data_IF_117549372991
#
_entry.id   IF_117549372991
#
_cell.length_a   1.000
_cell.length_b   1.000
_cell.length_c   1.000
_cell.angle_alpha   90.00
_cell.angle_beta   90.00
_cell.angle_gamma   90.00
#
_symmetry.space_group_name_H-M   'P 1'
#
loop_
_entity.id
_entity.type
_entity.pdbx_description
1 polymer ?
#
# COMPACT_ATOMS: atom_id res chain seq x y z
N UNK A 1 17.90 8.65 3.05
CA UNK A 1 18.62 9.74 2.25
C UNK A 1 16.99 10.79 2.15
N UNK A 2 17.54 12.26 2.00
CA UNK A 2 17.18 13.15 1.68
C UNK A 2 16.42 12.87 0.04
N UNK A 3 15.47 13.27 -0.52
CA UNK A 3 14.88 13.17 -1.85
C UNK A 3 15.30 14.60 -2.37
N UNK A 4 15.20 15.45 -1.78
CA UNK A 4 15.68 17.10 -2.16
C UNK A 4 16.97 17.28 -2.68
N UNK A 5 17.84 16.36 -2.25
CA UNK A 5 19.49 16.43 -2.33
C UNK A 5 19.46 16.26 -3.24
N UNK A 6 21.05 16.42 -4.31
CA UNK A 6 22.03 15.56 -4.59
C UNK A 6 23.15 14.63 -4.21
N UNK A 7 23.88 13.58 -4.11
CA UNK A 7 24.74 13.58 -3.71
C UNK A 7 25.79 13.20 -4.79
N UNK A 8 27.05 13.11 -4.06
CA UNK A 8 27.94 13.59 -5.40
C UNK A 8 29.03 12.36 -4.71
N UNK A 9 29.48 11.64 -5.67
CA UNK A 9 30.59 10.44 -5.62
C UNK A 9 30.86 9.81 -6.10
N UNK A 10 32.01 8.34 -6.33
CA UNK A 10 32.50 7.61 -7.28
C UNK A 10 31.61 6.42 -7.61
N UNK A 11 31.40 5.64 -8.65
CA UNK A 11 30.60 4.40 -8.80
C UNK A 11 32.07 3.73 -9.92
N UNK A 12 31.47 2.54 -9.76
CA UNK A 12 32.31 1.43 -9.96
C UNK A 12 31.63 0.03 -10.53
N UNK A 13 31.82 -0.65 -11.73
CA UNK A 13 31.22 -2.07 -11.80
C UNK A 13 31.97 -3.42 -10.59
N UNK A 14 31.11 -4.09 -10.43
CA UNK A 14 31.66 -5.61 -9.45
C UNK A 14 32.96 -6.38 -10.21
N UNK A 15 33.96 -5.92 -9.71
CA UNK A 15 35.33 -6.64 -9.77
C UNK A 15 36.40 -5.61 -10.65
N UNK A 16 35.69 -4.52 -10.61
CA UNK A 16 35.98 -3.45 -11.49
C UNK A 16 36.47 -1.90 -11.01
N UNK A 17 37.27 -2.47 -9.74
CA UNK A 17 37.77 -1.05 -8.46
C UNK A 17 38.88 0.22 -8.81
N UNK A 18 39.43 -0.56 -9.74
CA UNK A 18 40.14 0.30 -10.41
C UNK A 18 40.08 1.05 -11.51
N UNK A 19 38.36 1.12 -11.84
CA UNK A 19 37.91 2.01 -12.59
C UNK A 19 36.72 2.79 -12.42
N UNK A 20 37.30 3.67 -11.50
CA UNK A 20 36.12 4.80 -10.50
C UNK A 20 35.59 5.78 -11.29
N UNK A 21 34.25 6.19 -11.47
CA UNK A 21 34.18 6.65 -12.34
C UNK A 21 32.77 8.30 -11.37
N UNK A 22 32.92 9.04 -11.99
CA UNK A 22 32.03 10.22 -10.78
C UNK A 22 31.01 10.28 -11.08
N UNK A 23 30.07 10.22 -10.28
CA UNK A 23 28.27 9.98 -10.31
C UNK A 23 27.47 10.86 -9.99
N UNK A 24 26.46 11.40 -9.76
CA UNK A 24 25.99 12.42 -9.47
C UNK A 24 24.41 11.39 -9.11
N UNK A 25 23.94 11.32 -7.35
CA UNK A 25 23.26 10.24 -7.75
C UNK A 25 21.87 11.65 -6.80
N UNK A 26 20.42 10.99 -7.50
CA UNK A 26 19.46 12.34 -7.52
C UNK A 26 18.04 11.34 -7.51
N UNK A 27 16.65 11.91 -6.78
CA UNK A 27 15.59 11.42 -7.17
C UNK A 27 14.94 12.39 -8.23
N UNK A 28 14.04 12.00 -8.97
CA UNK A 28 13.20 11.98 -10.40
C UNK A 28 11.97 11.08 -9.90
N UNK A 29 10.83 11.77 -9.70
CA UNK A 29 9.31 11.54 -9.23
C UNK A 29 9.33 10.39 -8.56
N UNK A 30 10.23 10.37 -7.03
CA UNK A 30 10.75 8.98 -6.01
C UNK A 30 11.41 7.67 -6.42
N UNK A 31 11.98 8.08 -7.98
CA UNK A 31 12.91 7.44 -8.57
C UNK A 31 14.59 7.35 -8.43
N UNK A 32 15.44 6.30 -7.45
CA UNK A 32 16.39 7.25 -7.66
C UNK A 32 17.13 7.02 -9.05
N UNK A 33 17.98 7.99 -9.71
CA UNK A 33 18.83 7.93 -10.47
C UNK A 33 20.24 8.22 -10.19
N UNK A 34 21.25 7.53 -11.16
CA UNK A 34 22.58 7.65 -11.01
C UNK A 34 23.07 8.34 -12.33
N UNK A 35 23.55 9.34 -12.51
CA UNK A 35 24.05 10.10 -13.66
C UNK A 35 25.29 9.79 -13.67
N UNK A 36 26.33 9.60 -14.70
CA UNK A 36 27.60 9.04 -14.46
C UNK A 36 28.24 8.56 -15.65
N UNK A 37 29.46 8.69 -16.31
CA UNK A 37 30.13 7.99 -17.23
C UNK A 37 30.54 6.39 -17.13
N UNK A 38 29.83 5.87 -16.39
CA UNK A 38 30.51 4.47 -16.46
C UNK A 38 29.82 4.28 -17.29
N UNK A 39 30.48 3.08 -18.10
CA UNK A 39 29.76 2.93 -19.35
C UNK A 39 30.39 1.02 -19.55
N UNK A 40 29.32 0.43 -19.74
CA UNK A 40 30.05 -1.22 -19.78
C UNK A 40 30.67 -1.61 -21.49
N UNK A 41 31.09 -2.13 -21.65
CA UNK A 41 31.89 -2.38 -23.00
C UNK A 41 31.32 -3.26 -23.80
N UNK A 42 29.72 -3.65 -23.45
CA UNK A 42 28.89 -4.36 -24.42
C UNK A 42 27.82 -3.60 -23.90
N UNK A 43 26.89 -4.15 -25.10
CA UNK A 43 25.67 -3.37 -25.28
C UNK A 43 24.72 -4.26 -24.30
N UNK A 44 24.38 -3.47 -23.35
CA UNK A 44 23.27 -3.92 -22.13
C UNK A 44 22.12 -2.87 -22.04
N UNK A 45 20.79 -3.35 -21.72
CA UNK A 45 20.05 -3.25 -21.22
C UNK A 45 19.56 -2.67 -19.86
N UNK A 46 20.12 -2.84 -18.76
CA UNK A 46 20.55 -3.29 -17.45
C UNK A 46 21.89 -3.40 -17.03
N UNK A 47 22.63 -3.16 -15.69
CA UNK A 47 23.51 -3.65 -14.90
C UNK A 47 22.81 -4.54 -13.63
N UNK A 48 23.53 -5.82 -13.90
CA UNK A 48 22.88 -5.88 -12.52
C UNK A 48 23.46 -5.81 -10.98
N UNK A 49 24.65 -5.31 -11.12
CA UNK A 49 25.30 -4.39 -9.81
C UNK A 49 26.17 -3.08 -10.09
N UNK A 50 26.34 -2.28 -9.36
CA UNK A 50 26.73 -0.90 -9.35
C UNK A 50 27.59 -0.29 -8.04
N UNK A 51 28.22 -0.67 -7.88
CA UNK A 51 28.86 -0.04 -6.65
C UNK A 51 29.55 1.62 -6.29
N UNK A 52 29.05 2.07 -5.45
CA UNK A 52 29.75 3.70 -5.03
C UNK A 52 29.89 4.18 -3.61
N UNK A 53 30.33 4.83 -4.06
CA UNK A 53 31.13 5.87 -2.82
C UNK A 53 30.26 7.35 -2.52
N UNK A 54 29.74 7.44 -1.81
CA UNK A 54 28.69 8.80 -1.92
C UNK A 54 29.38 9.97 -0.72
N UNK A 55 29.60 11.15 -0.85
CA UNK A 55 29.64 12.32 0.03
C UNK A 55 28.68 11.65 1.39
N UNK A 56 28.88 12.16 2.32
CA UNK A 56 27.70 11.61 3.45
C UNK A 56 26.85 10.53 3.67
N UNK A 57 26.96 10.14 2.55
CA UNK A 57 25.68 8.22 2.33
C UNK A 57 26.77 7.33 3.00
N UNK A 58 28.35 7.37 2.59
CA UNK A 58 29.22 5.95 2.66
C UNK A 58 28.83 5.08 1.65
N UNK A 59 28.98 3.60 1.55
CA UNK A 59 28.89 3.20 0.79
C UNK A 59 27.80 2.66 0.19
N UNK A 60 27.49 2.83 -1.10
CA UNK A 60 25.85 2.41 -1.72
C UNK A 60 26.20 0.77 -2.73
N UNK A 61 25.40 0.07 -2.69
CA UNK A 61 25.26 -0.68 -3.80
C UNK A 61 23.85 -0.76 -4.39
N UNK A 62 24.16 -0.89 -5.36
CA UNK A 62 22.70 -0.44 -6.57
C UNK A 62 22.46 -1.95 -7.15
N UNK A 63 21.63 -2.64 -7.27
CA UNK A 63 21.05 -3.46 -8.06
C UNK A 63 19.77 -3.42 -9.18
N UNK A 64 19.93 -4.34 -10.06
CA UNK A 64 19.23 -4.06 -11.40
C UNK A 64 18.99 -2.72 -11.85
N UNK A 65 20.34 -2.50 -12.76
CA UNK A 65 20.24 -0.75 -12.56
C UNK A 65 19.82 -0.85 -14.42
N UNK A 66 18.70 -0.31 -14.34
CA UNK A 66 18.15 -0.22 -15.77
C UNK A 66 18.96 1.33 -16.74
N UNK A 67 19.19 1.19 -17.98
CA UNK A 67 19.60 2.44 -18.49
C UNK A 67 18.40 3.24 -18.92
N UNK A 68 17.97 4.21 -18.62
CA UNK A 68 17.01 5.05 -18.60
C UNK A 68 17.36 6.01 -19.73
N UNK A 69 18.65 6.33 -20.01
CA UNK A 69 19.54 7.46 -20.59
C UNK A 69 20.54 6.92 -21.66
N UNK A 70 21.15 6.87 -22.53
CA UNK A 70 22.17 7.20 -23.03
C UNK A 70 22.28 7.69 -24.00
N UNK A 71 23.66 8.96 -23.63
CA UNK A 71 24.16 9.65 -24.98
C UNK A 71 25.47 9.35 -25.39
N UNK A 72 25.88 9.65 -26.47
CA UNK A 72 27.17 9.41 -27.15
C UNK A 72 28.03 10.74 -27.82
N UNK A 73 29.18 10.94 -27.55
CA UNK A 73 29.55 12.31 -27.62
C UNK A 73 31.06 12.17 -27.36
N UNK A 74 31.58 13.81 -26.91
CA UNK A 74 32.91 13.47 -26.61
C UNK A 74 33.13 13.22 -25.32
N UNK A 75 31.68 13.20 -24.44
CA UNK A 75 31.50 13.04 -23.28
C UNK A 75 30.84 11.50 -23.39
N UNK A 76 30.40 10.27 -23.11
CA UNK A 76 29.16 9.65 -22.83
C UNK A 76 28.99 9.70 -21.57
N UNK A 77 27.93 9.71 -21.33
CA UNK A 77 26.73 10.16 -20.11
C UNK A 77 25.66 8.93 -19.93
N UNK A 78 25.67 8.27 -18.84
CA UNK A 78 24.71 7.37 -18.82
C UNK A 78 23.87 7.49 -17.44
N UNK A 79 22.18 7.61 -17.27
CA UNK A 79 21.73 7.34 -16.49
C UNK A 79 20.53 6.23 -15.94
N UNK A 80 21.56 5.87 -14.74
CA UNK A 80 20.80 4.67 -14.45
C UNK A 80 19.91 4.59 -13.40
N UNK A 81 18.72 3.68 -13.63
CA UNK A 81 17.92 3.19 -12.51
C UNK A 81 17.60 2.20 -11.81
N UNK A 82 18.40 2.04 -10.43
CA UNK A 82 18.37 1.00 -9.92
C UNK A 82 17.11 0.51 -9.31
N UNK A 83 16.63 -0.67 -8.91
CA UNK A 83 15.76 -1.53 -8.40
C UNK A 83 15.78 -1.05 -6.97
N UNK A 84 16.81 -1.96 -6.46
CA UNK A 84 17.34 -1.37 -5.36
C UNK A 84 18.41 -0.84 -4.88
N UNK A 85 18.64 -0.12 -3.46
CA UNK A 85 19.86 0.98 -3.43
C UNK A 85 19.99 0.31 -1.68
N UNK A 86 21.05 -0.29 -1.31
CA UNK A 86 21.96 -0.57 0.02
C UNK A 86 22.75 0.40 0.00
N UNK A 87 22.29 0.78 1.84
CA UNK A 87 23.39 2.17 2.32
C UNK A 87 24.02 0.81 3.40
N UNK A 88 25.21 0.89 3.29
CA UNK A 88 26.01 0.30 4.49
C UNK A 88 27.49 0.98 4.76
N UNK A 89 27.93 0.24 6.18
CA UNK A 89 29.52 0.62 6.05
C UNK A 89 30.25 0.04 4.65
N UNK A 90 30.15 -1.07 4.50
CA UNK A 90 30.98 -1.82 3.53
C UNK A 90 29.89 -2.25 2.08
N UNK A 91 30.41 -2.40 0.88
CA UNK A 91 29.99 -3.55 -0.17
C UNK A 91 29.00 -3.89 0.30
N UNK A 92 27.82 -4.42 -0.48
CA UNK A 92 27.46 -5.96 -0.28
C UNK A 92 27.78 -6.25 -1.54
N UNK A 93 28.32 -7.96 -1.21
CA UNK A 93 29.21 -8.80 -2.31
C UNK A 93 27.69 -9.63 -2.63
N UNK A 94 26.51 -10.02 -1.83
CA UNK A 94 26.02 -10.88 -2.33
C UNK A 94 24.24 -10.17 -1.99
N UNK A 95 23.62 -8.82 -2.45
CA UNK A 95 22.52 -8.44 -1.57
C UNK A 95 21.30 -9.29 -2.06
N UNK A 96 21.20 -10.36 -3.20
CA UNK A 96 20.30 -11.01 -3.82
C UNK A 96 19.84 -12.00 -2.40
N UNK A 97 21.08 -12.62 -1.80
CA UNK A 97 20.96 -13.98 -1.02
C UNK A 97 21.19 -13.38 0.54
N UNK A 98 21.27 -12.28 0.44
CA UNK A 98 21.04 -11.46 2.39
C UNK A 98 20.23 -11.77 2.57
N UNK A 99 20.55 -12.88 3.88
CA UNK A 99 19.49 -13.63 5.12
C UNK A 99 19.51 -12.07 5.86
N UNK A 100 17.73 -12.30 6.34
CA UNK A 100 17.60 -11.20 7.57
C UNK A 100 16.51 -12.15 7.91
N UNK A 101 16.57 -12.28 9.33
CA UNK A 101 15.57 -12.15 10.72
C UNK A 101 15.13 -11.29 11.10
N UNK A 102 16.04 -10.22 11.39
CA UNK A 102 15.22 -8.45 12.22
C UNK A 102 15.02 -7.79 10.97
N UNK A 103 13.99 -7.17 10.64
CA UNK A 103 13.70 -5.78 9.70
C UNK A 103 13.02 -4.79 10.45
N UNK A 104 13.08 -3.40 10.14
CA UNK A 104 12.27 -2.18 10.36
C UNK A 104 11.93 -1.39 9.83
N UNK A 105 10.69 -1.11 9.52
CA UNK A 105 10.45 0.02 8.37
C UNK A 105 9.66 1.17 9.42
N UNK A 106 10.45 2.11 8.86
CA UNK A 106 9.41 3.83 9.35
C UNK A 106 8.71 4.20 8.61
N UNK A 107 7.14 4.39 9.09
CA UNK A 107 6.20 5.37 8.16
C UNK A 107 5.26 5.88 8.70
N UNK A 108 5.01 7.08 8.08
CA UNK A 108 4.24 8.05 8.86
C UNK A 108 2.79 7.81 8.47
N UNK A 109 2.31 6.92 7.78
CA UNK A 109 0.83 6.15 8.36
C UNK A 109 0.73 5.84 9.36
N UNK A 110 1.28 4.95 10.31
CA UNK A 110 1.86 4.54 11.52
C UNK A 110 0.70 5.66 12.19
N UNK A 111 2.23 6.70 12.38
CA UNK A 111 1.83 8.10 13.47
C UNK A 111 0.54 8.72 13.43
N UNK A 112 -0.26 8.92 11.79
CA UNK A 112 -1.60 9.09 11.85
C UNK A 112 -2.94 8.02 12.19
N UNK A 113 -2.37 6.70 12.19
CA UNK A 113 -2.97 5.25 12.61
C UNK A 113 -3.36 5.58 13.94
N UNK A 114 -2.19 5.60 14.58
CA UNK A 114 -2.07 5.67 16.09
C UNK A 114 -2.81 6.70 16.55
N UNK A 115 -2.14 8.43 16.11
CA UNK A 115 -3.23 9.27 15.89
C UNK A 115 -2.78 10.12 17.73
N UNK A 116 -1.72 9.44 18.05
CA UNK A 116 -1.40 10.28 19.51
C UNK A 116 -0.67 11.53 19.29
N UNK A 117 -1.31 12.71 19.77
CA UNK A 117 -0.69 13.80 20.03
C UNK A 117 -0.07 14.29 20.99
N UNK A 118 1.08 15.24 20.61
CA UNK A 118 1.82 15.65 21.70
C UNK A 118 1.49 17.22 21.91
N UNK A 119 1.08 17.16 23.33
CA UNK A 119 0.87 18.61 23.42
C UNK A 119 1.48 19.14 24.72
N UNK A 120 2.15 20.48 25.26
CA UNK A 120 2.84 20.88 26.27
C UNK A 120 1.78 21.11 27.41
N UNK A 121 2.05 20.52 28.45
CA UNK A 121 1.17 21.36 29.60
C UNK A 121 1.99 22.05 30.49
N UNK A 122 1.02 23.51 29.99
CA UNK A 122 1.70 24.54 30.80
C UNK A 122 1.52 24.57 32.42
N UNK A 123 0.63 23.71 32.71
CA UNK A 123 0.42 23.56 34.17
C UNK A 123 2.06 22.98 34.87
N UNK A 124 2.41 21.73 34.50
CA UNK A 124 3.18 20.89 34.86
C UNK A 124 4.52 20.97 33.80
N UNK A 125 4.75 22.39 32.90
CA UNK A 125 5.87 22.64 32.00
C UNK A 125 6.43 21.38 31.39
N UNK A 126 5.83 20.74 30.92
CA UNK A 126 6.25 19.43 30.20
C UNK A 126 5.21 19.03 29.03
N UNK A 127 6.45 18.79 28.12
CA UNK A 127 5.93 18.12 27.16
C UNK A 127 5.41 16.35 27.28
N UNK A 128 4.11 16.40 27.09
CA UNK A 128 3.13 15.19 26.79
C UNK A 128 3.01 14.29 25.49
N UNK A 129 3.42 13.33 26.52
CA UNK A 129 3.25 12.33 24.74
C UNK A 129 3.26 10.76 25.10
N UNK A 130 2.53 10.04 24.38
CA UNK A 130 2.37 8.32 24.60
C UNK A 130 3.23 8.19 23.54
N UNK A 131 4.02 7.62 23.90
CA UNK A 131 4.94 6.43 23.99
C UNK A 131 3.91 4.87 24.29
N UNK A 132 4.04 4.12 22.98
CA UNK A 132 4.09 2.54 23.17
C UNK A 132 4.43 1.76 22.02
N UNK A 133 4.74 0.45 22.55
CA UNK A 133 5.24 -0.98 21.85
C UNK A 133 3.95 -1.70 21.98
N UNK A 134 3.68 -2.37 21.16
CA UNK A 134 2.63 -3.12 21.01
C UNK A 134 3.05 -4.35 20.36
N UNK A 135 2.86 -5.79 21.23
CA UNK A 135 3.83 -6.85 20.14
C UNK A 135 2.44 -7.67 20.23
N UNK A 136 2.81 -8.60 18.60
CA UNK A 136 1.85 -9.60 17.84
C UNK A 136 2.70 -10.43 17.73
N UNK A 137 1.88 -11.95 17.55
CA UNK A 137 3.23 -13.20 17.43
C UNK A 137 2.15 -14.35 17.40
N UNK A 138 2.76 -14.54 15.40
CA UNK A 138 2.08 -15.55 14.69
C UNK A 138 3.29 -16.79 14.37
N UNK A 139 2.97 -17.10 16.05
CA UNK A 139 3.69 -18.34 16.38
C UNK A 139 4.01 -19.73 15.29
N UNK A 140 2.50 -19.70 14.55
CA UNK A 140 2.62 -21.50 13.64
C UNK A 140 3.80 -20.63 12.27
N UNK A 141 3.60 -19.35 12.58
CA UNK A 141 4.72 -19.36 11.25
C UNK A 141 6.39 -19.04 11.54
N UNK A 142 6.63 -18.37 13.03
CA UNK A 142 7.77 -17.66 13.80
C UNK A 142 7.53 -16.26 13.54
N UNK A 143 6.71 -15.96 13.47
CA UNK A 143 6.66 -14.31 13.17
C UNK A 143 6.14 -13.46 14.11
N UNK A 144 6.96 -12.18 14.95
CA UNK A 144 6.85 -11.14 15.96
C UNK A 144 6.30 -10.28 14.97
N UNK A 145 5.62 -9.45 15.76
CA UNK A 145 5.38 -7.83 14.56
C UNK A 145 5.16 -7.00 16.28
N UNK A 146 6.25 -5.85 15.84
CA UNK A 146 6.03 -4.74 17.04
C UNK A 146 5.64 -3.53 16.35
N UNK A 147 4.42 -2.98 16.67
CA UNK A 147 4.39 -1.73 16.40
C UNK A 147 4.20 -0.49 17.42
N UNK A 148 4.92 0.31 16.52
CA UNK A 148 5.60 1.70 17.85
C UNK A 148 5.56 3.15 17.36
N UNK A 149 4.89 3.53 18.35
CA UNK A 149 4.80 4.93 18.43
C UNK A 149 5.82 5.91 19.48
N UNK A 150 7.05 6.02 18.55
CA UNK A 150 8.00 7.65 19.56
C UNK A 150 7.82 8.75 18.94
N UNK A 151 8.94 9.74 19.68
CA UNK A 151 9.20 10.76 19.40
C UNK A 151 10.52 10.66 19.21
N UNK A 152 10.89 11.41 18.23
CA UNK A 152 12.33 11.66 17.78
C UNK A 152 13.03 13.06 18.13
N UNK A 153 13.88 13.19 18.08
CA UNK A 153 14.56 14.63 18.99
C UNK A 153 16.04 14.97 18.10
N UNK A 154 15.87 15.95 17.35
CA UNK A 154 16.85 16.81 16.48
C UNK A 154 16.98 17.89 17.33
N UNK A 155 18.51 18.33 17.78
CA UNK A 155 18.88 19.71 18.26
C UNK A 155 19.80 20.05 16.66
N UNK A 156 19.44 20.95 16.13
CA UNK A 156 20.38 22.02 16.14
C UNK A 156 20.67 22.67 17.00
N UNK A 157 21.98 24.02 16.91
CA UNK A 157 22.30 25.00 17.67
C UNK A 157 21.33 26.06 18.19
N UNK A 158 20.29 26.32 17.11
CA UNK A 158 19.31 27.54 17.40
C UNK A 158 18.03 27.03 17.64
N UNK A 159 17.55 25.40 17.58
CA UNK A 159 16.27 25.33 17.65
C UNK A 159 16.45 23.52 17.62
N UNK A 160 15.00 23.16 18.41
CA UNK A 160 14.68 21.56 18.55
C UNK A 160 14.07 20.81 17.94
N UNK A 161 14.19 20.68 17.16
CA UNK A 161 12.96 19.83 16.29
C UNK A 161 12.71 18.44 16.78
N UNK A 162 10.78 18.65 17.09
CA UNK A 162 10.49 17.36 17.36
C UNK A 162 9.54 16.40 16.43
N UNK A 163 9.90 15.30 16.26
CA UNK A 163 8.96 14.44 14.62
C UNK A 163 8.07 13.68 15.56
N UNK A 164 7.03 13.31 15.34
CA UNK A 164 6.47 11.88 16.07
C UNK A 164 6.88 11.10 14.73
N UNK A 165 7.08 9.85 14.85
CA UNK A 165 7.95 8.50 14.69
C UNK A 165 6.90 7.20 14.64
N UNK A 166 6.41 6.74 13.55
CA UNK A 166 5.84 5.52 13.60
C UNK A 166 6.30 4.29 12.81
N UNK A 167 7.13 3.29 13.63
CA UNK A 167 7.78 1.81 13.30
C UNK A 167 7.12 0.47 13.12
N UNK A 168 7.37 -0.38 12.07
CA UNK A 168 7.19 -1.63 12.31
C UNK A 168 8.49 -2.16 12.71
N UNK A 169 8.43 -3.52 13.56
CA UNK A 169 9.34 -4.36 13.43
C UNK A 169 9.15 -5.48 13.18
N UNK A 170 9.41 -6.14 12.41
CA UNK A 170 9.32 -7.74 12.46
C UNK A 170 10.28 -8.58 12.60
N UNK A 171 10.37 -9.63 12.92
CA UNK A 171 11.33 -10.71 13.29
C UNK A 171 10.42 -12.00 13.46
N UNK A 172 11.72 -12.57 12.38
CA UNK A 172 11.31 -14.01 12.38
C UNK A 172 12.30 -15.22 12.84
N UNK A 173 12.01 -16.07 13.23
CA UNK A 173 12.43 -17.26 13.87
C UNK A 173 13.69 -17.80 12.71
N UNK A 174 13.20 -18.50 11.41
CA UNK A 174 13.67 -18.33 10.35
C UNK A 174 14.11 -17.50 9.33
N UNK A 175 15.76 -16.97 9.30
CA UNK A 175 16.14 -15.79 8.41
C UNK A 175 15.48 -16.18 6.97
N UNK A 176 14.66 -14.98 6.13
CA UNK A 176 14.43 -14.79 5.03
C UNK A 176 14.95 -13.71 4.11
N UNK A 177 15.03 -13.88 2.84
CA UNK A 177 15.63 -12.78 1.91
C UNK A 177 14.79 -11.54 1.96
N UNK A 178 15.99 -10.35 1.67
CA UNK A 178 15.29 -9.16 1.32
C UNK A 178 13.92 -9.39 0.38
N UNK A 179 13.56 -10.31 -0.36
CA UNK A 179 12.40 -9.70 -1.11
C UNK A 179 11.31 -10.18 -0.26
N UNK A 180 11.51 -11.53 0.32
CA UNK A 180 11.09 -11.86 0.94
C UNK A 180 10.19 -10.64 2.43
N UNK A 181 11.43 -10.33 3.00
CA UNK A 181 10.79 -9.25 3.89
C UNK A 181 9.87 -8.04 3.62
N UNK A 182 10.71 -7.24 2.13
CA UNK A 182 9.71 -6.57 1.60
C UNK A 182 8.51 -7.30 1.28
N UNK A 183 8.16 -8.33 0.93
CA UNK A 183 6.87 -8.92 0.75
C UNK A 183 6.22 -8.73 2.04
N UNK A 184 6.46 -9.40 3.03
CA UNK A 184 5.84 -9.18 4.36
C UNK A 184 5.63 -7.55 4.96
N UNK A 185 6.51 -6.78 4.55
CA UNK A 185 5.83 -5.71 5.02
C UNK A 185 4.98 -5.30 3.69
N UNK A 186 4.75 -5.59 2.35
CA UNK A 186 3.42 -5.05 1.61
C UNK A 186 2.70 -5.30 2.14
N UNK A 187 2.44 -6.65 2.68
CA UNK A 187 0.80 -7.30 3.46
C UNK A 187 0.81 -6.78 4.38
N UNK A 188 1.80 -6.03 5.52
CA UNK A 188 1.22 -5.34 6.34
C UNK A 188 0.48 -3.99 6.00
N UNK A 189 1.28 -3.21 4.57
CA UNK A 189 0.44 -2.11 4.18
C UNK A 189 -0.78 -2.14 3.74
N UNK A 190 -0.97 -3.56 3.04
CA UNK A 190 -2.75 -3.79 2.28
C UNK A 190 -3.41 -3.69 4.08
N UNK A 191 -2.99 -4.60 4.69
CA UNK A 191 -3.89 -4.78 6.32
C UNK A 191 -4.02 -3.58 7.00
N UNK A 192 -2.90 -2.63 6.59
CA UNK A 192 -3.25 -0.96 6.86
C UNK A 192 -3.99 -0.38 6.20
N UNK A 193 -4.18 -0.63 4.90
CA UNK A 193 -5.06 0.31 3.97
C UNK A 193 -6.45 -0.09 3.98
N UNK A 194 -6.18 -1.77 4.32
CA UNK A 194 -7.92 -2.52 5.07
C UNK A 194 -8.21 -1.74 6.02
N UNK A 195 -7.77 -1.59 7.18
CA UNK A 195 -8.33 -1.21 8.33
C UNK A 195 -8.89 0.76 8.55
N UNK A 196 -7.13 1.05 7.90
CA UNK A 196 -7.30 2.66 8.62
C UNK A 196 -7.44 3.39 7.41
N UNK A 197 -7.34 2.99 6.07
CA UNK A 197 -8.03 3.65 4.77
C UNK A 197 -7.12 4.50 4.11
N UNK A 198 -5.93 4.39 4.47
CA UNK A 198 -4.57 5.19 4.21
C UNK A 198 -3.92 4.32 4.32
N UNK A 199 -2.15 4.95 3.53
CA UNK A 199 -1.05 4.32 3.20
C UNK A 199 -0.25 4.89 3.23
N UNK A 200 1.12 4.91 3.33
CA UNK A 200 2.05 5.81 2.90
C UNK A 200 3.17 5.07 2.13
N UNK A 201 3.77 5.59 1.45
CA UNK A 201 5.60 5.14 1.32
C UNK A 201 6.75 5.45 2.03
N UNK A 202 7.45 4.24 2.72
CA UNK A 202 7.99 4.22 3.78
C UNK A 202 9.01 5.59 4.22
N UNK A 203 9.65 6.20 4.80
CA UNK A 203 10.67 6.90 5.13
C UNK A 203 12.10 6.37 4.91
N UNK A 204 11.81 4.87 5.80
CA UNK A 204 13.48 3.87 6.01
C UNK A 204 12.57 2.62 5.76
N UNK A 205 13.87 1.90 5.17
CA UNK A 205 13.37 0.86 5.42
C UNK A 205 14.86 0.31 6.16
N UNK A 206 14.68 -0.85 7.41
CA UNK A 206 16.20 -1.38 7.55
C UNK A 206 16.35 -2.55 8.26
N UNK A 207 17.33 -3.19 8.31
CA UNK A 207 17.22 -4.60 8.60
C UNK A 207 18.48 -4.96 9.16
N UNK A 208 18.81 -6.33 10.11
CA UNK A 208 19.83 -6.18 10.88
C UNK A 208 20.99 -7.77 10.14
N UNK A 209 21.91 -7.18 10.10
CA UNK A 209 22.74 -7.97 9.00
C UNK A 209 23.27 -9.49 10.15
N UNK A 210 23.10 -10.91 9.95
CA UNK A 210 23.03 -11.73 10.73
C UNK A 210 24.67 -11.72 10.86
N UNK A 211 25.44 -11.33 9.91
CA UNK A 211 27.14 -11.73 10.55
C UNK A 211 27.73 -10.93 10.99
N UNK A 212 27.49 -8.93 11.06
CA UNK A 212 28.21 -7.60 12.07
C UNK A 212 27.01 -7.41 13.41
N UNK A 213 25.58 -7.87 13.12
CA UNK A 213 24.94 -7.28 13.93
C UNK A 213 24.26 -6.07 13.22
N UNK A 214 24.81 -5.47 13.02
CA UNK A 214 24.72 -3.71 12.26
C UNK A 214 23.47 -3.99 12.10
N UNK A 215 22.88 -2.54 11.64
CA UNK A 215 21.57 -2.05 11.02
C UNK A 215 21.85 -1.73 9.82
N UNK A 216 21.49 -2.27 8.41
CA UNK A 216 21.70 -1.66 7.16
C UNK A 216 19.99 -1.01 6.89
N UNK A 217 20.77 -0.25 5.41
CA UNK A 217 19.31 0.39 4.77
C UNK A 217 19.09 -0.23 3.66
N UNK A 218 18.12 -0.79 3.04
CA UNK A 218 17.60 -0.72 1.85
C UNK A 218 16.42 0.72 1.48
N UNK A 219 16.49 1.28 0.42
CA UNK A 219 15.89 1.96 -0.75
C UNK A 219 15.53 1.26 -2.02
N UNK A 220 13.93 1.08 -2.51
CA UNK A 220 13.56 0.85 -3.47
C UNK A 220 12.27 1.62 -3.33
N UNK A 221 11.82 2.09 -5.00
CA UNK A 221 10.89 2.69 -4.73
C UNK A 221 9.29 1.87 -5.22
N UNK A 222 8.89 2.14 -3.63
CA UNK A 222 7.45 1.48 -3.89
C UNK A 222 6.30 2.06 -5.07
N UNK A 223 6.16 1.39 -6.07
CA UNK A 223 5.37 1.81 -7.10
C UNK A 223 4.40 1.73 -6.85
N UNK A 224 3.79 0.63 -6.00
CA UNK A 224 2.19 0.43 -5.59
C UNK A 224 1.56 1.62 -4.49
N UNK A 225 2.55 1.94 -3.85
CA UNK A 225 1.56 2.94 -3.32
C UNK A 225 1.61 4.42 -3.59
N UNK A 226 0.89 4.80 -4.80
CA UNK A 226 0.66 6.17 -4.65
C UNK A 226 -0.27 7.12 -3.98
N UNK A 227 -0.03 7.63 -3.23
CA UNK A 227 -0.17 9.00 -2.50
C UNK A 227 -1.86 8.93 -2.31
N UNK A 228 -2.85 7.84 -2.11
CA UNK A 228 -4.23 7.04 -2.00
C UNK A 228 -5.05 8.14 -1.39
N UNK A 229 -4.98 9.34 -1.83
CA UNK A 229 -6.26 10.22 -0.96
C UNK A 229 -7.23 10.05 -0.47
N UNK A 230 -8.16 8.75 -0.80
CA UNK A 230 -9.45 8.39 -0.79
C UNK A 230 -9.12 7.27 0.66
N UNK A 231 -9.48 7.68 1.29
CA UNK A 231 -9.70 6.92 2.98
C UNK A 231 -10.97 5.95 2.46
N UNK A 232 -10.42 4.40 2.53
CA UNK A 232 -11.21 3.61 2.30
C UNK A 232 -12.08 3.43 3.26
N UNK A 233 -11.71 2.86 4.77
CA UNK A 233 -12.36 3.28 5.89
C UNK A 233 -11.42 4.08 6.72
N UNK A 234 -11.94 4.79 7.61
CA UNK A 234 -11.39 5.27 9.21
C UNK A 234 -11.02 4.92 9.96
N UNK A 235 -10.34 4.31 10.56
CA UNK A 235 -10.52 3.71 11.59
C UNK A 235 -9.21 4.11 12.61
N UNK A 236 -8.78 4.33 13.96
CA UNK A 236 -8.10 4.29 15.32
C UNK A 236 -7.22 3.60 15.58
N UNK A 237 -6.25 3.33 15.79
CA UNK A 237 -5.77 1.89 15.82
C UNK A 237 -6.10 1.13 17.32
N UNK A 238 -6.37 2.04 18.63
CA UNK A 238 -6.90 1.74 19.66
C UNK A 238 -8.41 1.21 19.78
N UNK A 239 -8.99 1.78 18.77
CA UNK A 239 -10.64 0.94 18.16
C UNK A 239 -10.52 -0.21 17.12
N UNK A 240 -8.84 -0.32 16.69
CA UNK A 240 -9.07 -2.12 16.18
C UNK A 240 -7.88 -2.59 16.74
N UNK A 241 -6.96 -2.09 18.01
CA UNK A 241 -6.32 -3.39 18.97
C UNK A 241 -6.80 -4.61 18.71
N UNK A 242 -8.11 -4.57 19.90
CA UNK A 242 -8.79 -5.70 20.25
C UNK A 242 -9.33 -7.06 19.00
N UNK A 243 -8.78 -6.70 17.91
CA UNK A 243 -8.78 -7.29 16.52
C UNK A 243 -7.78 -7.65 15.96
N UNK A 244 -7.19 -6.74 16.18
CA UNK A 244 -5.91 -6.95 15.19
C UNK A 244 -4.77 -8.30 15.17
N UNK A 245 -4.88 -8.45 16.31
CA UNK A 245 -4.13 -10.22 16.51
C UNK A 245 -4.90 -11.11 15.58
N UNK A 246 -6.50 -11.19 15.42
CA UNK A 246 -6.91 -12.08 14.29
C UNK A 246 -6.80 -11.64 13.15
N UNK A 247 -6.90 -10.31 12.73
CA UNK A 247 -6.56 -9.78 11.44
C UNK A 247 -5.23 -10.23 10.95
N UNK A 248 -4.58 -9.83 11.82
CA UNK A 248 -2.68 -10.11 11.57
C UNK A 248 -2.28 -11.72 10.93
N UNK A 249 -3.18 -12.26 12.14
CA UNK A 249 -3.03 -14.06 11.99
C UNK A 249 -3.74 -14.23 10.56
N UNK A 250 -4.73 -13.86 10.14
CA UNK A 250 -5.41 -13.90 8.90
C UNK A 250 -4.31 -13.41 7.79
N UNK A 251 -3.93 -12.31 7.92
CA UNK A 251 -3.53 -11.63 6.68
C UNK A 251 -1.71 -12.78 6.60
N UNK A 252 -0.90 -13.16 7.25
CA UNK A 252 -0.08 -14.03 7.08
C UNK A 252 -0.01 -15.63 7.29
N UNK A 253 -1.19 -16.21 7.40
CA UNK A 253 -1.78 -17.30 7.49
C UNK A 253 -2.84 -18.15 6.54
N UNK A 254 -3.69 -17.12 6.49
CA UNK A 254 -4.97 -17.66 5.33
C UNK A 254 -4.29 -17.05 3.66
N UNK A 255 -4.41 -18.03 2.88
CA UNK A 255 -4.26 -17.87 1.97
C UNK A 255 -5.54 -17.03 1.28
N UNK A 256 -6.62 -17.48 1.79
CA UNK A 256 -7.90 -17.00 0.80
C UNK A 256 -8.37 -15.55 1.41
N UNK A 257 -7.52 -14.87 2.28
CA UNK A 257 -7.97 -14.16 2.62
C UNK A 257 -6.69 -13.03 2.37
N UNK A 258 -5.42 -13.22 2.51
CA UNK A 258 -4.84 -12.92 1.77
C UNK A 258 -4.50 -12.80 -0.27
N UNK A 259 -5.27 -13.63 -0.89
CA UNK A 259 -5.67 -13.46 -2.42
C UNK A 259 -6.92 -12.59 -1.99
N UNK A 260 -8.10 -12.42 -1.23
CA UNK A 260 -8.90 -11.25 -1.19
C UNK A 260 -8.63 -10.22 -1.31
N UNK A 261 -7.80 -10.24 -0.07
CA UNK A 261 -7.01 -8.39 0.16
C UNK A 261 -6.36 -8.29 -0.76
N UNK A 262 -5.45 -8.90 -1.39
CA UNK A 262 -4.72 -8.54 -2.49
C UNK A 262 -5.65 -7.93 -3.92
N UNK A 263 -6.67 -8.54 -4.13
CA UNK A 263 -7.58 -8.49 -5.24
C UNK A 263 -8.07 -7.00 -4.88
N UNK A 264 -8.55 -6.95 -3.63
CA UNK A 264 -9.70 -5.31 -3.38
C UNK A 264 -8.57 -4.21 -2.93
N UNK A 265 -7.00 -5.14 -3.04
CA UNK A 265 -6.43 -3.66 -3.21
C UNK A 265 -5.98 -3.21 -4.61
N UNK A 266 -6.05 -4.03 -5.89
CA UNK A 266 -5.88 -3.39 -7.11
C UNK A 266 -6.59 -1.81 -6.84
N UNK A 267 -7.56 -1.38 -6.63
CA UNK A 267 -8.23 -0.54 -6.84
C UNK A 267 -7.95 0.36 -6.00
N UNK A 268 -6.99 0.22 -5.02
CA UNK A 268 -6.67 1.58 -3.88
C UNK A 268 -5.20 2.01 -4.59
N UNK A 269 -4.81 0.75 -5.08
CA UNK A 269 -3.03 0.47 -5.50
C UNK A 269 -2.91 1.60 -7.25
N UNK A 270 -4.01 1.26 -7.67
CA UNK A 270 -3.65 1.59 -9.49
C UNK A 270 -4.02 2.64 -9.36
N UNK A 271 -2.89 4.06 -10.44
CA UNK A 271 -3.08 5.22 -10.61
C UNK A 271 -4.18 5.23 -11.63
N UNK A 272 -4.89 6.20 -11.55
CA UNK A 272 -5.83 6.39 -12.90
C UNK A 272 -6.56 5.28 -13.41
N UNK A 273 -7.14 4.29 -12.54
CA UNK A 273 -8.30 3.96 -13.09
C UNK A 273 -9.59 4.80 -13.80
N UNK A 274 -9.86 4.16 -15.12
CA UNK A 274 -11.26 4.72 -15.25
C UNK A 274 -12.30 4.13 -14.80
N UNK A 275 -13.67 4.33 -14.25
CA UNK A 275 -14.16 3.77 -13.51
C UNK A 275 -14.76 2.67 -13.69
N UNK A 276 -14.84 1.97 -15.27
CA UNK A 276 -15.46 0.97 -15.87
C UNK A 276 -14.34 0.02 -14.85
N UNK A 277 -13.02 0.06 -15.84
CA UNK A 277 -11.79 -0.99 -14.68
C UNK A 277 -11.51 -0.88 -13.18
N UNK A 278 -12.08 0.11 -12.80
CA UNK A 278 -12.48 0.30 -11.27
C UNK A 278 -13.87 -0.57 -10.67
N UNK A 279 -14.74 -0.79 -11.33
CA UNK A 279 -16.21 -1.58 -11.69
C UNK A 279 -15.90 -3.18 -11.59
N UNK A 280 -15.14 -3.00 -12.94
CA UNK A 280 -15.03 -4.91 -13.30
C UNK A 280 -13.81 -5.18 -12.39
N UNK A 281 -13.09 -4.63 -11.64
CA UNK A 281 -11.61 -5.05 -10.62
C UNK A 281 -12.65 -5.37 -9.60
N UNK A 282 -13.45 -4.10 -8.65
CA UNK A 282 -14.54 -4.62 -7.79
C UNK A 282 -15.33 -5.53 -8.15
N UNK A 283 -16.09 -6.12 -9.15
CA UNK A 283 -16.84 -7.13 -9.22
C UNK A 283 -15.99 -8.69 -9.33
N UNK A 284 -14.23 -8.32 -10.06
CA UNK A 284 -13.57 -9.17 -9.90
C UNK A 284 -13.20 -9.60 -8.68
N UNK A 285 -12.89 -9.44 -7.44
CA UNK A 285 -12.58 -9.16 -6.15
C UNK A 285 -13.92 -9.58 -5.38
N UNK A 286 -15.23 -9.13 -5.43
CA UNK A 286 -16.57 -10.07 -5.16
C UNK A 286 -16.73 -11.33 -5.83
N UNK A 287 -16.42 -11.79 -7.10
CA UNK A 287 -16.10 -12.79 -7.39
C UNK A 287 -15.72 -13.76 -6.81
N UNK A 288 -14.35 -13.62 -6.82
CA UNK A 288 -13.08 -14.55 -5.76
C UNK A 288 -13.23 -14.33 -4.74
N UNK A 289 -13.96 -13.51 -3.94
CA UNK A 289 -14.29 -13.65 -2.48
C UNK A 289 -15.28 -14.84 -2.63
N UNK A 290 -16.72 -14.84 -3.74
CA UNK A 290 -17.63 -15.15 -3.18
C UNK A 290 -17.31 -16.88 -3.75
N UNK A 291 -16.32 -16.87 -4.40
CA UNK A 291 -15.91 -18.68 -4.67
C UNK A 291 -14.95 -19.11 -3.70
N UNK A 292 -14.42 -18.38 -2.79
CA UNK A 292 -13.46 -19.44 -1.50
C UNK A 292 -14.24 -19.28 -0.85
N UNK A 293 -15.50 -18.28 -0.48
CA UNK A 293 -16.43 -18.51 0.88
C UNK A 293 -17.97 -19.07 1.15
N UNK A 294 -18.72 -18.77 -0.22
CA UNK A 294 -19.65 -19.01 -0.41
C UNK A 294 -20.47 -20.22 -0.35
N UNK A 295 -19.39 -21.17 -0.50
CA UNK A 295 -19.35 -22.99 -0.68
C UNK A 295 -20.37 -22.81 -1.81
N UNK A 296 -20.70 -22.36 -2.89
CA UNK A 296 -21.66 -22.70 -4.20
C UNK A 296 -20.82 -23.53 -5.26
N UNK A 297 -20.91 -24.54 -6.08
CA UNK A 297 -20.45 -25.22 -6.87
C UNK A 297 -20.24 -23.98 -8.41
N UNK A 298 -21.10 -23.76 -8.35
CA UNK A 298 -21.56 -22.54 -9.58
C UNK A 298 -20.90 -21.06 -9.71
N UNK A 299 -20.19 -20.75 -10.18
CA UNK A 299 -19.60 -19.23 -10.00
C UNK A 299 -20.78 -18.40 -10.81
N UNK A 300 -21.46 -17.90 -9.94
CA UNK A 300 -22.88 -17.25 -10.46
C UNK A 300 -23.02 -15.77 -9.58
N UNK A 301 -22.70 -14.80 -10.26
CA UNK A 301 -22.42 -13.43 -9.74
C UNK A 301 -23.58 -12.53 -9.20
N UNK A 302 -24.75 -13.18 -9.38
CA UNK A 302 -26.48 -12.98 -9.10
C UNK A 302 -26.60 -13.75 -7.84
N UNK A 303 -25.82 -14.78 -7.94
CA UNK A 303 -26.26 -15.90 -7.04
C UNK A 303 -25.28 -15.33 -5.14
N UNK A 304 -23.95 -14.89 -5.47
CA UNK A 304 -23.32 -14.43 -4.83
C UNK A 304 -23.76 -13.15 -4.12
N UNK A 305 -24.40 -12.18 -5.11
CA UNK A 305 -24.93 -11.30 -4.49
C UNK A 305 -26.17 -11.37 -3.36
N UNK A 306 -27.14 -12.22 -4.33
CA UNK A 306 -28.02 -12.92 -3.24
C UNK A 306 -28.01 -13.24 -1.96
N UNK A 307 -26.64 -14.17 -1.77
CA UNK A 307 -25.91 -14.94 -0.80
C UNK A 307 -25.59 -14.00 0.38
N UNK A 308 -25.12 -12.90 0.01
CA UNK A 308 -24.76 -12.49 0.76
C UNK A 308 -25.56 -10.44 0.50
N UNK A 309 -27.32 -10.70 0.48
CA UNK A 309 -27.66 -9.54 0.66
C UNK A 309 -27.60 -9.05 1.73
N UNK A 310 -27.45 -9.27 3.29
CA UNK A 310 -27.89 -8.63 4.36
C UNK A 310 -26.32 -7.74 4.33
N UNK A 311 -25.51 -8.00 4.00
CA UNK A 311 -24.32 -7.13 3.71
C UNK A 311 -24.23 -5.85 2.92
N UNK A 312 -24.63 -6.30 1.66
CA UNK A 312 -25.34 -5.24 0.30
C UNK A 312 -26.41 -4.40 1.30
N UNK A 313 -27.54 -5.03 1.74
CA UNK A 313 -28.27 -3.92 2.66
C UNK A 313 -28.28 -3.01 3.61
N UNK A 314 -27.23 -3.96 4.33
CA UNK A 314 -26.72 -2.85 5.94
C UNK A 314 -25.54 -2.00 4.95
N UNK A 315 -25.17 -2.00 3.89
CA UNK A 315 -24.01 -1.52 3.51
C UNK A 315 -24.55 0.45 2.27
N UNK A 316 -26.13 -0.39 1.88
CA UNK A 316 -25.68 0.21 0.81
C UNK A 316 -27.50 1.20 1.05
N UNK A 317 -27.51 0.47 2.26
CA UNK A 317 -29.70 0.99 2.56
C UNK A 317 -30.15 1.06 1.04
N UNK A 318 -30.48 -0.06 1.20
CA UNK A 318 -31.47 -0.49 -0.49
C UNK A 318 -32.70 -0.91 0.18
N UNK A 319 -33.77 -0.07 -0.73
CA UNK A 319 -35.27 -0.36 -0.24
C UNK A 319 -35.58 -1.59 -1.08
N UNK A 320 -35.94 -2.27 -0.71
CA UNK A 320 -37.04 -3.68 -1.16
C UNK A 320 -37.04 -3.41 -3.10
N UNK A 321 -37.37 -2.80 -3.12
CA UNK A 321 -37.88 -2.22 -4.48
C UNK A 321 -36.27 -1.88 -4.80
N UNK A 322 -35.59 -1.19 -4.50
CA UNK A 322 -34.04 -1.28 -5.18
C UNK A 322 -33.59 -2.94 -5.35
N UNK A 323 -33.59 -3.35 -4.24
CA UNK A 323 -32.86 -4.58 -4.33
C UNK A 323 -33.33 -5.54 -5.48
N UNK A 324 -34.11 -5.79 -5.60
CA UNK A 324 -35.25 -6.41 -6.54
C UNK A 324 -34.26 -6.19 -7.94
N UNK A 325 -34.01 -5.27 -8.25
CA UNK A 325 -33.60 -5.20 -9.41
C UNK A 325 -31.77 -4.93 -9.66
N UNK A 326 -31.01 -4.69 -7.99
CA UNK A 326 -30.24 -4.65 -8.16
C UNK A 326 -28.82 -5.79 -8.68
N UNK A 327 -29.12 -6.75 -8.25
CA UNK A 327 -28.27 -7.84 -8.76
C UNK A 327 -28.24 -7.79 -9.98
N UNK A 328 -29.42 -7.89 -10.84
CA UNK A 328 -29.89 -8.42 -12.18
C UNK A 328 -28.99 -6.89 -13.39
N UNK A 329 -29.05 -5.68 -12.69
CA UNK A 329 -28.47 -4.60 -13.27
C UNK A 329 -26.86 -4.72 -12.88
N UNK A 330 -26.54 -5.51 -12.09
CA UNK A 330 -24.60 -5.39 -11.98
C UNK A 330 -24.48 -6.89 -12.78
N UNK A 331 -25.20 -7.69 -12.99
CA UNK A 331 -24.30 -8.29 -13.82
C UNK A 331 -24.60 -7.87 -15.36
N UNK A 332 -26.01 -7.41 -15.87
CA UNK A 332 -25.50 -6.75 -16.99
C UNK A 332 -24.44 -5.55 -17.75
N UNK A 333 -24.47 -5.15 -16.63
CA UNK A 333 -23.37 -3.92 -17.08
C UNK A 333 -21.93 -4.36 -16.65
N UNK A 334 -21.89 -5.63 -16.05
CA UNK A 334 -20.35 -6.60 -16.12
C UNK A 334 -20.47 -7.03 -17.63
N UNK A 335 -21.39 -7.90 -17.88
CA UNK A 335 -21.34 -8.20 -19.16
C UNK A 335 -20.82 -7.26 -20.26
N UNK A 336 -22.01 -6.28 -20.19
CA UNK A 336 -21.37 -4.74 -21.21
C UNK A 336 -19.86 -4.35 -21.33
N UNK A 337 -19.22 -3.85 -19.76
CA UNK A 337 -18.22 -3.75 -20.13
C UNK A 337 -16.59 -4.75 -20.18
N UNK A 338 -17.17 -5.95 -19.49
CA UNK A 338 -16.34 -7.02 -19.93
C UNK A 338 -16.44 -7.87 -21.06
N UNK A 339 -17.78 -7.95 -21.69
CA UNK A 339 -18.12 -8.46 -22.76
C UNK A 339 -18.71 -8.32 -24.12
N UNK A 340 -17.99 -6.93 -24.02
CA UNK A 340 -19.10 -5.94 -24.94
C UNK A 340 -20.14 -6.35 -25.90
N UNK A 341 -20.98 -6.61 -24.53
CA UNK A 341 -22.39 -6.97 -24.84
C UNK A 341 -23.13 -5.99 -25.13
N UNK A 342 -23.49 -4.87 -26.20
CA UNK A 342 -23.86 -3.59 -26.37
C UNK A 342 -25.22 -3.77 -26.56
N UNK A 343 -25.80 -4.60 -26.85
CA UNK A 343 -26.97 -4.95 -26.90
C UNK A 343 -27.80 -4.45 -25.80
N UNK A 344 -27.19 -4.83 -24.50
CA UNK A 344 -27.79 -4.23 -23.33
C UNK A 344 -27.85 -3.17 -22.84
N UNK A 345 -29.26 -2.45 -22.44
CA UNK A 345 -29.91 -1.22 -22.71
C UNK A 345 -29.96 -0.90 -21.64
N UNK A 346 -30.06 -1.27 -20.33
CA UNK A 346 -29.85 -0.89 -18.83
C UNK A 346 -28.76 -1.43 -18.28
N UNK A 347 -27.92 -0.56 -18.24
CA UNK A 347 -26.61 -0.76 -17.71
C UNK A 347 -26.25 1.07 -16.77
N UNK A 348 -25.49 0.59 -15.36
CA UNK A 348 -25.32 1.93 -14.79
C UNK A 348 -24.47 2.69 -16.14
N UNK A 349 -24.58 3.73 -15.85
CA UNK A 349 -23.82 5.29 -16.24
C UNK A 349 -22.37 4.81 -15.70
N UNK A 350 -21.67 6.05 -16.73
CA UNK A 350 -19.69 5.57 -16.03
C UNK A 350 -19.74 6.52 -14.28
N UNK A 351 -20.84 7.19 -14.07
CA UNK A 351 -20.80 7.80 -12.57
C UNK A 351 -21.52 6.87 -11.87
N UNK A 352 -22.16 5.62 -12.09
CA UNK A 352 -22.65 5.15 -11.41
C UNK A 352 -21.89 3.64 -10.63
N UNK A 353 -21.28 3.34 -12.09
CA UNK A 353 -20.28 2.63 -11.55
C UNK A 353 -18.96 2.66 -10.56
N UNK A 354 -19.08 4.24 -10.48
CA UNK A 354 -18.32 4.51 -9.62
C UNK A 354 -18.55 4.24 -8.06
N UNK A 355 -19.63 4.63 -7.91
CA UNK A 355 -20.37 4.47 -6.79
C UNK A 355 -20.48 3.31 -6.09
N UNK A 356 -21.02 2.32 -7.59
CA UNK A 356 -21.06 0.41 -7.28
C UNK A 356 -19.44 -0.13 -7.26
N UNK A 357 -18.82 0.66 -7.65
CA UNK A 357 -17.59 0.13 -7.14
C UNK A 357 -16.79 0.11 -5.91
N UNK A 358 -17.57 1.13 -4.98
CA UNK A 358 -17.24 1.67 -3.80
C UNK A 358 -17.90 0.60 -3.09
N UNK A 359 -19.25 0.51 -3.18
CA UNK A 359 -20.41 -0.37 -2.50
C UNK A 359 -19.61 -2.16 -2.16
N UNK A 360 -19.16 -2.67 -3.51
CA UNK A 360 -18.22 -3.72 -3.51
C UNK A 360 -17.70 -3.95 -3.00
N UNK A 361 -16.40 -2.99 -3.02
CA UNK A 361 -15.45 -2.81 -2.44
C UNK A 361 -15.46 -2.63 -0.41
N UNK A 362 -16.60 -2.17 -0.14
CA UNK A 362 -16.99 -1.98 1.59
C UNK A 362 -17.47 -3.26 1.97
N UNK A 363 -18.17 -3.80 1.38
CA UNK A 363 -19.00 -5.39 1.01
C UNK A 363 -18.39 -6.22 1.68
N UNK A 364 -17.04 -6.29 0.17
CA UNK A 364 -15.96 -7.51 0.63
C UNK A 364 -15.35 -6.81 1.97
N UNK A 365 -14.73 -5.66 2.34
CA UNK A 365 -13.91 -5.62 3.10
C UNK A 365 -14.80 -6.19 4.65
N UNK A 366 -16.03 -5.51 4.78
CA UNK A 366 -16.66 -5.76 5.62
C UNK A 366 -17.05 -7.73 6.00
N UNK A 367 -17.15 -7.90 4.53
CA UNK A 367 -17.34 -9.85 4.83
C UNK A 367 -16.07 -10.16 5.21
N UNK A 368 -14.93 -9.85 4.80
CA UNK A 368 -13.61 -10.36 5.42
C UNK A 368 -13.89 -10.24 6.39
N UNK A 369 -14.09 -9.41 7.25
CA UNK A 369 -13.59 -9.14 8.46
C UNK A 369 -14.14 -10.05 9.53
N UNK A 370 -16.17 -9.94 8.61
CA UNK A 370 -16.99 -10.97 9.41
C UNK A 370 -16.69 -11.90 9.50
N UNK A 371 -15.28 -13.11 8.73
CA UNK A 371 -15.04 -13.85 8.81
C UNK A 371 -13.87 -14.32 9.44
N UNK A 372 -13.69 -13.37 10.60
CA UNK A 372 -12.86 -13.29 11.11
C UNK A 372 -12.98 -13.54 12.45
N UNK A 373 -14.66 -13.38 12.81
CA UNK A 373 -15.31 -12.73 14.10
C UNK A 373 -14.39 -11.61 14.45
N UNK A 374 -14.32 -10.55 14.07
CA UNK A 374 -13.85 -9.09 14.53
C UNK A 374 -15.09 -8.37 15.20
N UNK A 375 -15.07 -7.74 16.18
CA UNK A 375 -16.13 -6.96 16.90
C UNK A 375 -17.04 -6.23 16.21
N UNK A 376 -17.62 -6.26 16.76
CA UNK A 376 -18.97 -5.63 15.99
C UNK A 376 -18.73 -4.44 16.10
N UNK A 377 -18.15 -3.41 16.61
CA UNK A 377 -17.68 -2.01 16.73
C UNK A 377 -16.37 -1.90 15.38
N UNK A 378 -16.13 -2.59 14.86
CA UNK A 378 -15.38 -2.91 13.78
C UNK A 378 -16.09 -2.88 12.51
N UNK A 379 -16.82 -3.69 12.77
CA UNK A 379 -17.48 -4.10 11.30
C UNK A 379 -18.68 -2.62 11.36
N UNK A 380 -19.22 -2.27 12.44
CA UNK A 380 -20.01 -1.16 12.15
C UNK A 380 -19.49 0.11 11.35
N UNK A 381 -17.94 0.20 12.19
CA UNK A 381 -17.58 1.25 10.80
C UNK A 381 -17.27 1.20 9.80
N UNK A 382 -17.33 -0.24 9.46
CA UNK A 382 -17.17 -0.65 7.47
C UNK A 382 -18.55 0.09 7.01
N UNK A 383 -19.45 -0.64 7.80
CA UNK A 383 -21.05 -0.36 7.64
C UNK A 383 -20.88 1.49 7.70
N UNK A 384 -21.05 2.27 8.42
CA UNK A 384 -20.78 3.84 8.44
C UNK A 384 -20.51 4.52 7.25
N UNK A 385 -19.11 3.93 7.33
CA UNK A 385 -17.90 4.33 6.28
C UNK A 385 -18.78 4.19 4.58
N UNK A 386 -18.92 3.24 4.33
CA UNK A 386 -19.86 2.37 3.26
C UNK A 386 -21.13 3.29 2.90
N UNK A 387 -21.54 3.33 4.34
CA UNK A 387 -23.02 4.66 3.91
C UNK A 387 -22.60 5.68 3.38
N UNK A 388 -21.74 6.29 4.43
CA UNK A 388 -21.58 7.65 3.82
C UNK A 388 -20.91 8.13 2.31
N UNK A 389 -20.07 7.10 2.01
CA UNK A 389 -19.52 6.91 0.35
C UNK A 389 -20.63 6.95 -0.69
N UNK A 390 -21.19 5.52 -0.54
CA UNK A 390 -22.01 4.77 -1.53
C UNK A 390 -23.90 5.82 -1.49
N UNK A 391 -24.26 6.41 -0.07
CA UNK A 391 -25.67 7.02 -0.62
C UNK A 391 -25.23 8.73 -0.61
N UNK A 392 -24.08 9.35 -0.36
CA UNK A 392 -23.98 10.36 -0.73
C UNK A 392 -23.52 10.93 -2.22
N UNK A 393 -22.72 9.80 -2.52
CA UNK A 393 -22.41 9.29 -4.24
C UNK A 393 -23.96 9.20 -5.15
N UNK A 394 -24.53 8.73 -4.81
CA UNK A 394 -25.75 7.88 -4.97
C UNK A 394 -27.04 9.30 -4.86
N UNK A 395 -27.20 10.03 -4.09
CA UNK A 395 -27.80 11.29 -3.69
C UNK A 395 -27.61 12.31 -5.17
N UNK A 396 -26.09 12.61 -4.83
CA UNK A 396 -25.25 13.73 -5.65
C UNK A 396 -25.93 13.24 -6.93
N UNK A 397 -25.72 11.92 -7.51
CA UNK A 397 -26.17 11.74 -9.01
C UNK A 397 -27.78 11.50 -9.54
N UNK A 398 -28.12 11.33 -8.11
CA UNK A 398 -30.22 11.76 -8.50
C UNK A 398 -30.33 13.19 -8.66
N UNK A 399 -29.40 14.03 -7.68
CA UNK A 399 -29.72 15.48 -7.95
C UNK A 399 -28.93 16.32 -9.26
N UNK A 400 -27.52 15.66 -9.60
CA UNK A 400 -27.54 15.67 -10.91
C UNK A 400 -28.31 15.41 -11.92
N UNK A 401 -28.82 14.67 -11.79
CA UNK A 401 -29.47 13.97 -13.07
C UNK A 401 -31.19 13.87 -13.26
N UNK A 402 -31.61 15.13 -11.91
CA UNK A 402 -32.74 15.59 -11.73
C UNK A 402 -32.71 16.86 -12.93
N UNK A 403 -33.67 16.78 -13.69
CA UNK A 403 -33.98 18.22 -14.83
C UNK A 403 -34.57 18.80 -14.13
N UNK A 404 -34.68 19.85 -13.81
CA UNK A 404 -36.17 20.57 -13.02
C UNK A 404 -36.58 21.28 -13.81
N UNK A 405 -36.64 21.26 -15.16
CA UNK A 405 -37.26 22.02 -16.15
C UNK A 405 -38.40 20.72 -16.52
N UNK A 406 -38.30 19.52 -16.17
CA UNK A 406 -38.79 18.29 -16.32
C UNK A 406 -40.10 18.10 -15.61
N UNK A 407 -40.00 18.59 -14.26
CA UNK A 407 -40.73 18.23 -13.04
C UNK A 407 -42.20 19.47 -13.41
N UNK A 408 -42.19 20.38 -13.94
CA UNK A 408 -43.35 21.33 -14.18
C UNK A 408 -43.77 21.28 -15.46
N UNK A 409 -43.71 19.52 -15.83
CA UNK A 409 -44.89 19.66 -17.25
C UNK A 409 -46.13 18.31 -16.71
N UNK A 410 -46.00 18.16 -15.45
CA UNK A 410 -47.28 17.25 -14.71
C UNK A 410 -47.88 18.45 -13.80
N UNK A 411 -48.72 19.62 -13.92
CA UNK A 411 -49.58 20.42 -12.89
C UNK A 411 -50.90 19.83 -14.19
#
# INVERSE_FOLDING_TARGET
>A
MNKDQKYYGEVWFAGEESNKQFAVLFYKDDDLMLETNLCAPRTVYKQPQILGVFTSLGYITFIDCHIQHSSSGMVETRIYRPKYSFVSADHFVDALNTKVSEFSVINDAIVKWVNHYTWYDHLDDKLLYKKFDDLYTIDNIGLEITISHYLNFHSERTELHIKNRGSILFKKDEPVDILEAIRIYDQFQKMLQLLFGRSAKFERFSFKCLSCGEWQQVYYNDKKLTKSTHTYVHTDYEKVKVDLDKVLYAVYTNNSFQFCLDKLMENFIATHTSHNKRFTNSIASFEAFGKLYAGHKSNNLSKFIKHYKIAFVLIGKFTDDEWKSFPSKVVRSRDYHVHSNIANKNVYSEYELLYISFLFDFVIGYLLLETLKVSEDLLKKFIMHGNSVFIDMKRTNEILSANPLLKNKEK
#
